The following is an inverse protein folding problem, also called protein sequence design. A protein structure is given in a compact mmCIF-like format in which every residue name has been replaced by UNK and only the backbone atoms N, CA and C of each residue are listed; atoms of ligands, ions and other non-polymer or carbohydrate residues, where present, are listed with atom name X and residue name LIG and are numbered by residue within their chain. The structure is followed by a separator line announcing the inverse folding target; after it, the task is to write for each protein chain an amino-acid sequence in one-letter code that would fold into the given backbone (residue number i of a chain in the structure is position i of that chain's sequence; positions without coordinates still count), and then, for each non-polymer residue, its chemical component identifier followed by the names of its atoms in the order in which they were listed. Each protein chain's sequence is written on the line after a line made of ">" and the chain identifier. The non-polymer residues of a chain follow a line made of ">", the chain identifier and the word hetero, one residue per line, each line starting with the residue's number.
data_IF_557302045833
#
_entry.id   IF_557302045833
#
_cell.length_a   1.000
_cell.length_b   1.000
_cell.length_c   1.000
_cell.angle_alpha   90.00
_cell.angle_beta   90.00
_cell.angle_gamma   90.00
#
_symmetry.space_group_name_H-M   'P 1'
#
loop_
_entity.id
_entity.type
_entity.pdbx_description
1 polymer ?
#
# COMPACT_ATOMS: atom_id res chain seq x y z
N UNK A 1 -34.69 6.66 -2.79
CA UNK A 1 -33.60 5.97 -1.24
C UNK A 1 -32.07 5.97 -1.80
N UNK A 2 -31.45 6.48 -1.30
CA UNK A 2 -29.91 6.28 -1.55
C UNK A 2 -29.41 4.59 -1.67
N UNK A 3 -29.75 3.76 -2.57
CA UNK A 3 -28.61 2.56 -2.13
C UNK A 3 -27.50 2.81 -1.21
N UNK A 4 -27.53 2.41 0.16
CA UNK A 4 -26.54 2.40 0.84
C UNK A 4 -25.28 0.88 0.31
N UNK A 5 -24.35 1.16 -0.32
CA UNK A 5 -23.52 0.20 -0.77
C UNK A 5 -23.23 -0.62 0.49
N UNK A 6 -22.78 -1.96 0.57
CA UNK A 6 -23.30 -2.50 1.61
C UNK A 6 -21.62 -2.70 2.07
N UNK A 7 -20.40 -1.85 1.60
CA UNK A 7 -19.08 -2.00 1.47
C UNK A 7 -18.96 -2.10 3.49
N UNK A 8 -18.24 -3.10 4.26
CA UNK A 8 -17.55 -3.07 5.10
C UNK A 8 -16.03 -2.39 4.82
N UNK A 9 -16.77 -0.93 5.58
CA UNK A 9 -14.99 0.08 6.01
C UNK A 9 -14.53 -0.73 6.74
N UNK A 10 -13.53 -1.34 6.98
CA UNK A 10 -12.56 -1.56 7.61
C UNK A 10 -12.03 -0.03 8.43
N UNK A 11 -12.29 -0.42 9.79
CA UNK A 11 -11.91 1.13 10.56
C UNK A 11 -10.61 1.67 10.97
N UNK A 12 -9.62 1.32 9.50
CA UNK A 12 -8.63 1.50 9.70
C UNK A 12 -8.44 2.70 9.98
N UNK A 13 -7.88 3.55 10.92
CA UNK A 13 -7.80 5.00 11.00
C UNK A 13 -6.61 5.74 9.99
N UNK A 14 -6.68 7.17 10.29
CA UNK A 14 -5.97 7.52 8.86
C UNK A 14 -4.39 7.34 8.60
N UNK A 15 -4.06 7.32 10.24
CA UNK A 15 -2.62 6.76 10.73
C UNK A 15 -2.59 5.64 10.17
N UNK A 16 -3.31 4.38 9.62
CA UNK A 16 -2.89 3.03 9.69
C UNK A 16 -2.90 3.36 8.11
N UNK A 17 -3.83 3.96 7.61
CA UNK A 17 -3.32 4.47 5.76
C UNK A 17 -2.06 5.01 5.64
N UNK A 18 -1.64 6.05 6.54
CA UNK A 18 -0.49 6.83 6.49
C UNK A 18 0.83 5.85 5.91
N UNK A 19 0.45 4.93 7.55
CA UNK A 19 2.00 3.98 7.41
C UNK A 19 1.92 3.42 6.26
N UNK A 20 0.61 2.57 5.64
CA UNK A 20 0.73 1.61 4.56
C UNK A 20 1.16 2.61 3.42
N UNK A 21 1.04 3.40 3.05
CA UNK A 21 1.19 4.16 1.99
C UNK A 21 3.19 4.65 2.36
N UNK A 22 3.16 4.64 3.27
CA UNK A 22 4.81 5.04 3.41
C UNK A 22 5.84 3.83 3.12
N UNK A 23 5.42 3.07 4.13
CA UNK A 23 5.77 1.58 3.82
C UNK A 23 6.07 1.17 2.52
N UNK A 24 4.91 1.49 1.97
CA UNK A 24 4.89 0.89 0.31
C UNK A 24 5.94 1.32 -0.44
N UNK A 25 5.79 2.90 -0.44
CA UNK A 25 6.48 4.04 -0.78
C UNK A 25 8.13 3.23 -0.71
N UNK A 26 8.39 3.20 0.75
CA UNK A 26 9.87 2.80 0.90
C UNK A 26 10.10 1.06 0.60
N UNK A 27 9.38 0.24 0.09
CA UNK A 27 9.03 -1.03 -0.48
C UNK A 27 9.88 -0.74 -2.03
N UNK A 28 9.62 -0.09 -2.37
CA UNK A 28 9.46 0.49 -4.01
C UNK A 28 11.39 1.08 -3.88
N UNK A 29 11.60 2.45 -2.93
CA UNK A 29 12.22 3.55 -3.21
C UNK A 29 13.85 2.95 -3.74
N UNK A 30 13.68 2.35 -1.77
CA UNK A 30 14.96 1.92 -1.26
C UNK A 30 15.57 1.01 -1.47
N UNK A 31 15.18 -0.19 -2.10
CA UNK A 31 15.72 -1.51 -2.80
C UNK A 31 16.22 -1.01 -4.49
N UNK A 32 15.53 0.07 -4.82
CA UNK A 32 15.85 0.21 -6.11
C UNK A 32 17.12 1.43 -6.04
N UNK A 33 17.05 2.67 -4.92
CA UNK A 33 18.26 3.40 -4.49
C UNK A 33 19.89 2.74 -4.22
N UNK A 34 19.24 1.36 -3.58
CA UNK A 34 20.54 0.55 -2.76
C UNK A 34 20.76 -0.29 -4.63
N UNK A 35 20.17 -0.36 -5.16
CA UNK A 35 20.65 -1.25 -6.39
C UNK A 35 21.01 -2.82 -6.25
N UNK A 36 19.54 -3.14 -5.52
CA UNK A 36 19.20 -4.47 -5.12
C UNK A 36 19.58 -5.25 -6.32
N UNK A 37 19.41 -6.84 -6.60
CA UNK A 37 19.07 -7.12 -7.64
C UNK A 37 17.72 -7.38 -8.21
N UNK A 38 17.50 -7.22 -9.30
CA UNK A 38 15.99 -6.95 -9.98
C UNK A 38 14.95 -7.65 -9.42
N UNK A 39 14.80 -8.92 -9.66
CA UNK A 39 14.00 -9.67 -9.01
C UNK A 39 14.01 -9.50 -7.34
N UNK A 40 14.58 -9.25 -6.53
CA UNK A 40 13.87 -8.99 -5.30
C UNK A 40 13.26 -6.90 -5.08
N UNK A 41 13.70 -6.23 -6.12
CA UNK A 41 13.15 -5.15 -6.47
C UNK A 41 11.72 -5.37 -7.08
N UNK A 42 11.41 -5.95 -8.08
CA UNK A 42 10.39 -6.29 -8.61
C UNK A 42 9.54 -7.05 -7.51
N UNK A 43 9.97 -7.91 -6.73
CA UNK A 43 9.24 -8.85 -5.20
C UNK A 43 8.59 -7.13 -4.32
N UNK A 44 9.43 -6.93 -3.65
CA UNK A 44 9.08 -5.12 -2.94
C UNK A 44 8.17 -4.50 -3.55
N UNK A 45 8.56 -4.12 -5.09
CA UNK A 45 7.57 -3.10 -5.94
C UNK A 45 6.16 -3.71 -5.66
N UNK A 46 6.04 -5.08 -5.92
CA UNK A 46 4.44 -5.72 -5.92
C UNK A 46 4.00 -5.81 -4.41
N UNK A 47 4.38 -6.08 -3.26
CA UNK A 47 4.50 -5.74 -2.11
C UNK A 47 3.98 -4.46 -1.49
N UNK A 48 5.03 -3.40 -1.76
CA UNK A 48 4.73 -2.29 -2.08
C UNK A 48 3.40 -1.55 -2.73
N UNK A 49 3.33 -1.56 -3.76
CA UNK A 49 1.99 -1.87 -4.75
C UNK A 49 0.87 -2.17 -4.13
N UNK A 50 0.56 -3.16 -3.20
CA UNK A 50 -0.50 -3.60 -2.92
C UNK A 50 -0.99 -2.85 -1.62
N UNK A 51 0.42 -2.63 -0.73
CA UNK A 51 0.16 -1.77 0.42
C UNK A 51 -0.24 -0.31 0.39
N UNK A 52 -0.17 0.19 -1.10
CA UNK A 52 -0.40 1.80 -1.37
C UNK A 52 -1.86 1.83 -1.62
N UNK A 53 -2.17 0.16 -2.47
CA UNK A 53 -3.60 0.35 -2.83
C UNK A 53 -4.51 0.25 -1.88
N UNK A 54 -3.99 -0.57 -0.93
CA UNK A 54 -4.60 -0.76 0.64
C UNK A 54 -5.34 0.07 1.39
N UNK A 55 -3.93 1.01 1.51
CA UNK A 55 -3.76 2.38 2.06
C UNK A 55 -4.56 3.50 1.75
N UNK A 56 -5.34 3.52 0.05
CA UNK A 56 -6.06 4.57 -0.33
C UNK A 56 -6.98 3.99 -0.05
N UNK A 57 -7.21 3.09 -0.88
CA UNK A 57 -8.82 2.34 -0.57
C UNK A 57 -9.32 2.71 0.78
N UNK A 58 -8.77 2.42 1.59
CA UNK A 58 -9.64 2.33 3.04
C UNK A 58 -10.17 1.21 3.65
N UNK A 59 -10.68 -0.06 2.66
CA UNK A 59 -11.13 -1.30 2.72
C UNK A 59 -10.81 -1.95 3.83
#
# INVERSE_FOLDING_TARGET
>A
MAQKSLYIQKNVGPVDQGVRIILGITLIVLPANLQWPAWTIAVLAAIGGSQIIEGITAY
#
